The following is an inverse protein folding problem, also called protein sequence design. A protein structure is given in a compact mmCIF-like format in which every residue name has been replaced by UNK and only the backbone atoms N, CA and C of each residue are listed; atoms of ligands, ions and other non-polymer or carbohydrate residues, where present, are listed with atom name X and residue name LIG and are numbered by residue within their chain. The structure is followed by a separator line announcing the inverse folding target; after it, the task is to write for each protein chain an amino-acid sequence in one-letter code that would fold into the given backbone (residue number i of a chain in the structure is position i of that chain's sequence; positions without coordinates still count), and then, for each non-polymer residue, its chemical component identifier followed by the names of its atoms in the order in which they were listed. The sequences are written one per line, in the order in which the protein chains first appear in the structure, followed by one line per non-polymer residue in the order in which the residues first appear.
data_IF_037966148742
#
_entry.id   IF_037966148742
#
_cell.length_a   1.000
_cell.length_b   1.000
_cell.length_c   1.000
_cell.angle_alpha   90.00
_cell.angle_beta   90.00
_cell.angle_gamma   90.00
#
_symmetry.space_group_name_H-M   'P 1'
#
loop_
_entity.id
_entity.type
_entity.pdbx_description
1 polymer ?
#
# COMPACT_ATOMS: atom_id res chain seq x y z
N UNK A 1 5.81 -5.15 2.44
CA UNK A 1 6.35 -4.67 0.52
C UNK A 1 7.57 -3.60 0.47
N UNK A 2 7.36 -2.84 1.66
CA UNK A 2 8.32 -1.60 1.98
C UNK A 2 10.11 -1.75 1.20
N UNK A 3 10.57 -3.16 1.85
CA UNK A 3 11.82 -3.41 1.83
C UNK A 3 12.10 -3.54 0.40
N UNK A 4 11.01 -5.15 -0.33
CA UNK A 4 10.75 -5.40 -1.32
C UNK A 4 11.10 -4.14 -2.74
N UNK A 5 10.29 -2.96 -1.69
CA UNK A 5 10.90 -2.09 -2.89
C UNK A 5 11.35 -0.97 -3.17
N UNK A 6 12.17 -0.83 -1.85
CA UNK A 6 13.70 -0.39 -1.47
C UNK A 6 14.27 -1.10 -2.31
N UNK A 7 14.50 -2.48 -2.21
CA UNK A 7 15.67 -3.15 -3.16
C UNK A 7 15.16 -3.01 -4.88
N UNK A 8 13.54 -2.70 -4.91
CA UNK A 8 13.83 -2.85 -6.53
C UNK A 8 14.02 -1.13 -7.01
N UNK A 9 13.66 -0.52 -6.09
CA UNK A 9 14.36 1.25 -6.25
C UNK A 9 15.65 1.05 -6.78
N UNK A 10 16.53 0.15 -6.05
CA UNK A 10 17.73 0.15 -6.20
C UNK A 10 18.48 -0.39 -7.62
N UNK A 11 17.49 -1.10 -7.97
CA UNK A 11 17.78 -2.35 -9.16
C UNK A 11 17.60 -1.40 -10.14
N UNK A 12 16.45 -0.20 -9.97
CA UNK A 12 16.19 0.70 -10.68
C UNK A 12 17.32 1.37 -11.41
N UNK A 13 17.53 2.02 -10.32
CA UNK A 13 19.26 3.13 -10.80
C UNK A 13 20.13 2.13 -11.07
N UNK A 14 20.23 1.09 -10.54
CA UNK A 14 21.22 0.63 -10.97
C UNK A 14 21.38 0.16 -12.54
N UNK A 15 19.67 -0.20 -13.07
CA UNK A 15 19.74 -0.67 -14.43
C UNK A 15 19.51 1.00 -15.39
N UNK A 16 19.67 1.63 -14.51
CA UNK A 16 19.58 3.13 -14.99
C UNK A 16 20.90 3.30 -15.56
N UNK A 17 21.90 3.31 -14.90
CA UNK A 17 23.22 3.46 -14.72
C UNK A 17 24.44 2.54 -15.33
N UNK A 18 23.81 1.16 -15.26
CA UNK A 18 24.33 0.71 -16.42
C UNK A 18 24.14 0.03 -17.21
N UNK A 19 22.78 -0.43 -17.51
CA UNK A 19 22.08 -0.70 -18.57
C UNK A 19 22.35 -2.48 -18.62
N UNK A 20 22.68 -3.22 -17.23
CA UNK A 20 22.87 -4.69 -16.95
C UNK A 20 21.04 -5.31 -16.80
N UNK A 21 21.48 -6.30 -18.16
CA UNK A 21 20.05 -6.59 -18.09
C UNK A 21 19.63 -7.56 -16.36
N UNK A 22 20.58 -8.08 -16.09
CA UNK A 22 20.67 -8.74 -14.84
C UNK A 22 19.65 -7.59 -13.71
N UNK A 23 20.12 -6.25 -13.35
CA UNK A 23 19.67 -5.12 -12.86
C UNK A 23 18.10 -4.85 -13.27
N UNK A 24 17.94 -5.11 -14.73
CA UNK A 24 17.03 -4.83 -15.18
C UNK A 24 15.70 -6.58 -15.00
N UNK A 25 16.22 -7.25 -14.52
CA UNK A 25 15.22 -8.53 -14.23
C UNK A 25 14.87 -8.30 -12.55
N UNK A 26 15.71 -8.42 -11.69
CA UNK A 26 15.65 -8.16 -10.59
C UNK A 26 14.34 -6.84 -9.89
N UNK A 27 14.59 -5.93 -11.08
CA UNK A 27 13.88 -4.97 -10.83
C UNK A 27 12.24 -5.19 -11.05
N UNK A 28 12.06 -5.79 -12.20
CA UNK A 28 11.26 -6.73 -12.57
C UNK A 28 10.40 -7.93 -11.86
N UNK A 29 10.67 -8.51 -11.12
CA UNK A 29 10.86 -9.65 -10.28
C UNK A 29 10.15 -9.13 -8.94
N UNK A 30 10.90 -7.81 -8.43
CA UNK A 30 10.66 -7.16 -7.51
C UNK A 30 9.16 -6.48 -7.59
N UNK A 31 8.63 -5.96 -8.63
CA UNK A 31 7.26 -5.21 -9.66
C UNK A 31 6.19 -6.52 -9.17
N UNK A 32 6.47 -7.55 -10.24
CA UNK A 32 5.69 -8.36 -10.12
C UNK A 32 5.03 -8.95 -8.71
N UNK A 33 6.13 -9.24 -7.51
CA UNK A 33 6.05 -9.46 -6.45
C UNK A 33 5.23 -8.39 -5.38
N UNK A 34 5.53 -7.26 -5.68
CA UNK A 34 4.56 -6.17 -5.15
C UNK A 34 3.34 -5.89 -5.99
N UNK A 35 3.37 -6.10 -6.96
CA UNK A 35 2.16 -6.49 -7.59
C UNK A 35 1.45 -7.17 -7.25
N UNK A 36 1.62 -8.45 -7.47
CA UNK A 36 0.87 -9.89 -6.20
C UNK A 36 0.16 -9.09 -4.93
N UNK A 37 1.50 -8.56 -4.22
CA UNK A 37 0.33 -8.11 -3.39
C UNK A 37 -0.74 -7.36 -2.83
N UNK A 38 -1.01 -6.24 -4.61
CA UNK A 38 -2.33 -5.81 -4.64
C UNK A 38 -3.54 -6.71 -5.60
N UNK A 39 -2.98 -7.72 -5.73
CA UNK A 39 -3.95 -8.59 -6.41
C UNK A 39 -4.35 -9.99 -5.83
N UNK A 40 -3.48 -10.73 -4.57
CA UNK A 40 -4.20 -11.50 -4.04
C UNK A 40 -5.09 -11.22 -2.82
N UNK A 41 -5.23 -10.44 -2.21
CA UNK A 41 -6.30 -9.71 -1.27
C UNK A 41 -7.61 -9.52 -2.51
N UNK A 42 -7.73 -9.49 -3.70
CA UNK A 42 -8.62 -9.17 -4.68
C UNK A 42 -9.84 -10.90 -4.62
N UNK A 43 -11.06 -10.91 -3.80
CA UNK A 43 -11.50 -12.26 -3.87
C UNK A 43 -11.07 -13.13 -2.56
N UNK A 44 -11.18 -14.31 -2.55
CA UNK A 44 -11.30 -15.24 -1.40
C UNK A 44 -12.56 -15.05 -0.49
N UNK A 45 -12.02 -15.58 0.81
CA UNK A 45 -13.50 -15.78 1.83
C UNK A 45 -13.46 -14.48 2.30
N UNK A 46 -12.74 -13.70 2.17
CA UNK A 46 -12.99 -11.90 3.07
C UNK A 46 -12.10 -10.97 1.94
N UNK A 47 -13.00 -10.74 0.96
CA UNK A 47 -12.03 -10.05 -0.09
C UNK A 47 -12.25 -8.72 0.17
N UNK A 48 -10.53 -7.87 0.12
CA UNK A 48 -10.59 -6.69 0.54
C UNK A 48 -11.04 -6.01 -0.70
N UNK A 49 -11.33 -4.26 -0.60
CA UNK A 49 -11.83 -3.29 -1.68
C UNK A 49 -10.79 -3.69 -2.77
N UNK A 50 -11.19 -3.27 -3.91
CA UNK A 50 -10.13 -2.98 -5.49
C UNK A 50 -9.58 -1.59 -4.74
N UNK A 51 -7.85 -2.42 -4.66
CA UNK A 51 -7.10 -1.00 -4.96
C UNK A 51 -6.12 -1.73 -3.39
N UNK A 52 -6.49 -2.15 -2.30
CA UNK A 52 -6.32 -2.99 -0.83
C UNK A 52 -4.63 -3.30 -2.09
N UNK A 53 -3.23 -2.93 -0.92
CA UNK A 53 -2.16 -4.04 -0.46
C UNK A 53 -2.27 -4.39 0.79
N UNK A 54 -1.83 -5.51 0.54
CA UNK A 54 -1.65 -6.61 1.01
C UNK A 54 -0.31 -6.56 2.29
N UNK A 55 0.25 -6.48 2.83
CA UNK A 55 1.62 -5.78 3.58
C UNK A 55 2.25 -7.22 3.48
N UNK A 56 1.99 -8.63 3.42
CA UNK A 56 3.28 -9.60 2.96
C UNK A 56 2.08 -11.01 2.77
N UNK A 57 2.49 -11.61 2.22
CA UNK A 57 2.06 -12.88 1.91
C UNK A 57 2.76 -14.35 1.99
N UNK A 58 1.99 -15.32 2.88
CA UNK A 58 2.47 -16.19 3.03
C UNK A 58 2.13 -17.74 2.47
N UNK A 59 2.69 -18.59 1.66
CA UNK A 59 2.21 -19.49 0.91
C UNK A 59 1.45 -20.60 1.90
N UNK A 60 0.02 -21.20 1.86
CA UNK A 60 -0.90 -21.89 2.63
C UNK A 60 -0.15 -23.16 3.47
N UNK A 61 0.95 -23.61 2.39
CA UNK A 61 1.49 -25.06 3.00
C UNK A 61 2.55 -24.12 4.64
N UNK A 62 2.86 -23.43 4.41
CA UNK A 62 3.61 -22.49 5.91
C UNK A 62 2.53 -22.77 6.78
N UNK A 63 2.93 -22.78 8.02
CA UNK A 63 1.77 -22.60 9.34
C UNK A 63 0.98 -21.33 9.26
N UNK A 64 -0.15 -21.81 9.44
CA UNK A 64 -1.30 -20.91 9.49
C UNK A 64 -1.33 -19.53 10.16
N UNK A 65 -0.99 -18.72 9.86
CA UNK A 65 -0.36 -17.12 10.75
C UNK A 65 -1.28 -16.86 11.46
N UNK A 66 -2.99 -17.16 11.56
CA UNK A 66 -3.89 -17.07 12.29
C UNK A 66 -3.97 -17.89 13.55
N UNK A 67 -3.28 -18.59 13.64
CA UNK A 67 -2.58 -19.27 15.07
C UNK A 67 -1.87 -18.59 15.90
N UNK A 68 -1.08 -17.56 15.58
CA UNK A 68 -0.24 -16.97 16.23
C UNK A 68 -0.96 -16.64 17.66
N UNK A 69 -0.87 -16.44 18.46
CA UNK A 69 -1.66 -16.12 20.25
C UNK A 69 -1.97 -15.38 19.96
N UNK A 70 -1.48 -14.08 19.61
CA UNK A 70 -1.39 -12.06 19.23
C UNK A 70 -2.44 -12.09 18.37
N UNK A 71 -3.10 -13.21 17.27
CA UNK A 71 -4.14 -12.99 16.22
C UNK A 71 -4.90 -13.73 17.00
N UNK A 72 -5.32 -14.44 17.93
CA UNK A 72 -6.50 -15.28 18.26
C UNK A 72 -7.36 -13.76 19.10
N UNK A 73 -8.46 -13.70 18.65
CA UNK A 73 -9.65 -13.00 19.45
C UNK A 73 -8.96 -12.62 20.55
N UNK A 74 -8.58 -13.84 21.54
CA UNK A 74 -8.09 -13.68 23.03
C UNK A 74 -7.13 -12.70 22.88
N UNK A 75 -5.76 -12.89 21.96
CA UNK A 75 -4.59 -12.30 22.47
C UNK A 75 -4.67 -11.12 21.71
N UNK A 76 -5.37 -10.40 20.92
CA UNK A 76 -6.34 -9.06 20.68
C UNK A 76 -6.20 -8.36 21.72
N UNK A 77 -7.51 -8.93 22.21
CA UNK A 77 -7.81 -8.10 23.55
C UNK A 77 -6.93 -7.89 24.17
N UNK A 78 -6.11 -8.91 24.47
CA UNK A 78 -4.94 -8.83 25.67
C UNK A 78 -3.83 -7.77 25.15
N UNK A 79 -3.64 -7.45 23.66
CA UNK A 79 -2.67 -6.60 22.87
C UNK A 79 -3.20 -5.17 23.52
N UNK A 80 -4.25 -4.91 23.18
CA UNK A 80 -5.53 -3.81 23.57
C UNK A 80 -5.15 -3.33 25.06
N UNK A 81 -5.57 -4.48 26.33
CA UNK A 81 -5.39 -4.18 27.51
C UNK A 81 -4.16 -3.57 27.53
N UNK A 82 -2.58 -4.06 27.08
CA UNK A 82 -1.73 -4.24 27.81
C UNK A 82 -1.10 -2.81 27.10
N UNK A 83 -2.09 -2.26 26.37
CA UNK A 83 -1.14 -0.46 26.17
C UNK A 83 -1.05 -0.12 25.02
N UNK A 84 -1.83 -0.84 23.85
CA UNK A 84 -2.63 -0.74 22.29
C UNK A 84 -3.79 -0.08 22.12
N UNK A 85 -3.93 0.58 23.03
CA UNK A 85 -5.87 1.07 22.49
C UNK A 85 -6.19 0.94 21.45
N UNK A 86 -5.36 1.29 20.15
CA UNK A 86 -5.68 1.33 18.55
C UNK A 86 -5.39 -0.02 18.40
N UNK A 87 -5.52 -0.97 18.85
CA UNK A 87 -5.53 -2.58 18.32
C UNK A 87 -6.81 -2.83 18.01
N UNK A 88 -7.16 -3.00 16.81
CA UNK A 88 -8.41 -3.52 16.56
C UNK A 88 -8.57 -5.09 16.55
N UNK A 89 -9.93 -5.76 16.97
CA UNK A 89 -10.14 -7.23 17.25
C UNK A 89 -10.94 -7.55 15.95
N UNK A 90 -9.79 -7.97 15.08
CA UNK A 90 -10.94 -9.23 14.29
C UNK A 90 -10.13 -10.46 13.94
N UNK A 91 -11.09 -11.41 12.93
CA UNK A 91 -10.59 -12.38 12.60
C UNK A 91 -11.31 -12.49 11.46
N UNK A 92 -10.54 -13.20 10.19
CA UNK A 92 -9.31 -13.44 10.18
C UNK A 92 -8.20 -12.21 9.48
N UNK A 93 -7.04 -12.35 10.49
CA UNK A 93 -5.85 -11.31 10.51
C UNK A 93 -5.18 -11.70 9.00
N UNK A 94 -5.05 -12.68 8.49
CA UNK A 94 -4.70 -13.65 7.63
C UNK A 94 -5.53 -13.91 6.70
N UNK A 95 -6.43 -13.46 5.95
CA UNK A 95 -7.09 -14.34 4.59
C UNK A 95 -6.62 -14.97 3.83
N UNK A 96 -7.22 -15.86 3.01
CA UNK A 96 -7.11 -16.90 1.93
C UNK A 96 -7.33 -15.66 0.84
N UNK A 97 -6.34 -15.80 -0.36
CA UNK A 97 -6.61 -15.70 -1.82
C UNK A 97 -7.28 -16.37 -2.59
N UNK A 98 -7.62 -15.58 -3.40
CA UNK A 98 -9.33 -16.20 -4.25
C UNK A 98 -8.64 -17.81 -4.84
N UNK A 99 -7.44 -17.90 -5.05
CA UNK A 99 -6.96 -19.33 -5.70
C UNK A 99 -6.41 -20.37 -4.52
N UNK A 100 -6.43 -19.53 -2.90
CA UNK A 100 -6.36 -20.23 -2.43
C UNK A 100 -4.69 -21.15 -1.71
N UNK A 101 -3.90 -20.48 -2.65
CA UNK A 101 -2.37 -20.35 -2.61
C UNK A 101 -1.67 -19.80 -1.33
N UNK A 102 -2.11 -18.89 -0.68
CA UNK A 102 -1.70 -17.78 -0.23
C UNK A 102 -2.53 -17.19 0.54
N UNK A 103 -2.14 -17.19 2.19
CA UNK A 103 -2.18 -15.71 3.10
C UNK A 103 -1.47 -15.12 2.87
N UNK A 104 -2.86 -13.86 3.25
CA UNK A 104 -2.03 -12.51 3.03
C UNK A 104 -2.63 -11.30 4.02
N UNK A 105 -1.22 -10.57 4.61
CA UNK A 105 -1.63 -9.67 5.84
C UNK A 105 -2.59 -8.97 5.81
N UNK A 106 -3.59 -8.17 6.19
CA UNK A 106 -4.70 -7.45 6.78
C UNK A 106 -3.56 -6.40 7.42
N UNK A 107 -4.23 -4.99 7.29
CA UNK A 107 -3.37 -4.07 8.59
C UNK A 107 -2.70 -3.44 7.50
N UNK A 108 -2.40 -2.86 6.42
CA UNK A 108 -1.69 -2.52 6.04
C UNK A 108 -1.25 -1.29 5.91
N UNK A 109 0.16 -0.71 6.39
CA UNK A 109 0.85 0.66 7.28
C UNK A 109 1.02 1.34 6.33
N UNK A 110 1.24 2.81 6.36
CA UNK A 110 1.81 4.12 5.56
C UNK A 110 2.61 3.69 4.67
N UNK A 111 3.58 3.51 5.75
CA UNK A 111 5.24 3.31 4.97
C UNK A 111 5.08 1.96 4.31
N UNK A 112 4.26 0.87 4.25
CA UNK A 112 4.19 0.40 2.60
C UNK A 112 4.28 1.16 1.63
N UNK A 113 3.09 1.98 1.62
CA UNK A 113 2.82 2.70 0.43
C UNK A 113 3.86 3.43 0.37
N UNK A 114 4.71 4.24 1.30
CA UNK A 114 6.17 5.25 0.93
C UNK A 114 6.91 4.10 -0.21
N UNK A 115 6.94 2.90 0.29
CA UNK A 115 7.64 2.16 -0.30
C UNK A 115 7.27 1.82 -1.72
N UNK A 116 6.22 1.58 -2.43
CA UNK A 116 5.32 0.88 -3.00
C UNK A 116 5.36 2.28 -4.11
N UNK A 117 5.10 3.36 -4.35
CA UNK A 117 4.76 4.48 -4.41
C UNK A 117 6.53 5.07 -4.72
N UNK A 118 7.08 5.20 -4.53
CA UNK A 118 8.51 5.13 -5.10
C UNK A 118 9.17 4.58 -5.84
N UNK A 119 8.85 3.66 -5.17
CA UNK A 119 9.03 2.08 -6.60
C UNK A 119 8.34 2.44 -7.40
N UNK A 120 7.04 2.23 -8.00
CA UNK A 120 6.67 2.48 -8.98
C UNK A 120 6.87 3.55 -10.15
N UNK A 121 7.23 4.81 -9.39
CA UNK A 121 7.64 5.86 -10.16
C UNK A 121 9.28 5.11 -10.65
N UNK A 122 10.11 4.78 -10.19
CA UNK A 122 10.54 4.30 -10.77
C UNK A 122 11.19 3.10 -11.77
N UNK A 123 10.40 2.44 -11.14
CA UNK A 123 10.11 1.29 -12.41
C UNK A 123 9.41 1.62 -13.87
N UNK A 124 7.94 2.34 -13.55
CA UNK A 124 7.64 3.07 -14.86
C UNK A 124 8.44 3.78 -15.69
N UNK A 125 9.46 4.84 -15.01
CA UNK A 125 10.51 5.96 -15.80
C UNK A 125 11.74 5.32 -16.58
N UNK A 126 12.17 4.00 -15.61
CA UNK A 126 13.59 3.24 -15.90
C UNK A 126 13.50 2.17 -16.07
N UNK A 127 12.81 1.33 -16.14
CA UNK A 127 12.86 -0.35 -16.36
C UNK A 127 11.50 -0.19 -17.42
N UNK A 128 10.43 0.01 -17.57
CA UNK A 128 9.66 -0.52 -18.22
C UNK A 128 9.36 0.27 -19.34
N UNK A 129 9.90 -0.95 -20.49
CA UNK A 129 10.19 -0.35 -22.06
C UNK A 129 9.58 -0.41 -22.62
N UNK A 130 8.64 -1.36 -22.57
CA UNK A 130 7.51 -1.43 -23.24
C UNK A 130 6.01 -0.84 -22.82
N UNK A 131 4.94 -0.64 -23.50
CA UNK A 131 3.85 -0.31 -23.59
C UNK A 131 2.74 -1.00 -22.53
N UNK A 132 3.10 -2.29 -22.72
CA UNK A 132 2.52 -3.38 -22.29
C UNK A 132 3.13 -3.36 -20.71
N UNK A 133 4.57 -3.52 -20.53
CA UNK A 133 4.98 -3.11 -18.74
C UNK A 133 4.08 -1.97 -18.29
N UNK A 134 4.09 -1.10 -19.14
CA UNK A 134 3.91 0.44 -18.70
C UNK A 134 2.41 0.61 -17.68
N UNK A 135 1.38 -0.22 -18.70
CA UNK A 135 -0.20 -0.52 -18.38
C UNK A 135 -0.04 -1.52 -17.25
N UNK A 136 0.89 -2.37 -17.13
CA UNK A 136 0.72 -2.81 -15.77
C UNK A 136 1.05 -2.24 -14.66
N UNK A 137 1.92 -1.77 -14.73
CA UNK A 137 2.06 -0.77 -13.72
C UNK A 137 0.80 0.62 -13.39
N UNK A 138 0.40 1.05 -14.65
CA UNK A 138 -0.43 1.90 -14.67
C UNK A 138 -1.92 1.46 -13.90
N UNK A 139 -2.23 0.23 -13.70
CA UNK A 139 -3.45 -0.46 -13.57
C UNK A 139 -2.80 -0.53 -11.94
N UNK A 140 -2.02 -0.69 -11.72
CA UNK A 140 -1.91 -1.08 -9.75
C UNK A 140 -1.77 0.50 -9.57
N UNK A 141 -1.03 1.41 -10.02
CA UNK A 141 -1.20 2.32 -9.27
C UNK A 141 -2.66 3.35 -9.44
N UNK A 142 -3.13 2.89 -10.72
CA UNK A 142 -4.85 3.60 -10.44
C UNK A 142 -5.77 2.81 -9.30
N UNK A 143 -5.38 2.06 -9.37
CA UNK A 143 -6.41 0.93 -8.65
C UNK A 143 -6.32 1.40 -7.14
N UNK A 144 -4.98 1.48 -6.92
CA UNK A 144 -4.50 1.67 -5.53
C UNK A 144 -4.77 3.42 -5.21
N UNK A 145 -4.80 4.35 -5.97
CA UNK A 145 -4.89 5.99 -5.84
C UNK A 145 -6.44 5.65 -6.06
N UNK A 146 -7.66 4.96 -6.58
CA UNK A 146 -8.44 5.44 -6.84
C UNK A 146 -8.98 4.92 -5.10
N UNK A 147 -8.57 3.67 -4.80
CA UNK A 147 -8.81 3.49 -3.66
C UNK A 147 -8.78 4.36 -2.57
N UNK A 148 -7.45 4.87 -2.53
CA UNK A 148 -7.62 5.92 -1.44
C UNK A 148 -8.68 7.23 -1.40
N UNK A 149 -8.34 7.75 -3.00
CA UNK A 149 -9.47 8.36 -3.29
C UNK A 149 -10.94 8.63 -2.71
N UNK A 150 -11.10 7.22 -3.19
CA UNK A 150 -12.93 7.18 -3.22
C UNK A 150 -13.42 6.49 -1.55
N UNK A 151 -12.47 6.23 -0.80
CA UNK A 151 -12.45 5.64 0.44
C UNK A 151 -12.20 7.06 1.56
N UNK A 152 -11.90 8.82 1.05
CA UNK A 152 -11.86 9.55 1.82
C UNK A 152 -10.31 9.75 2.17
N UNK A 153 -9.26 9.24 1.53
CA UNK A 153 -7.77 9.32 1.39
C UNK A 153 -7.35 8.45 2.41
N UNK A 154 -8.02 7.33 2.57
CA UNK A 154 -8.11 6.15 3.81
C UNK A 154 -7.91 4.26 2.99
N UNK A 155 -7.08 3.68 3.46
CA UNK A 155 -6.91 2.47 3.31
C UNK A 155 -7.61 1.95 3.98
N UNK A 156 -8.66 0.48 3.04
CA UNK A 156 -8.91 0.25 3.10
C UNK A 156 -8.60 -1.73 3.26
N UNK A 157 -8.85 -2.68 4.85
CA UNK A 157 -9.06 -4.13 4.46
C UNK A 157 -10.10 -5.02 4.23
N UNK A 158 -10.61 -5.91 4.26
CA UNK A 158 -11.27 -6.67 4.62
C UNK A 158 -12.67 -6.42 6.16
N UNK A 159 -11.66 -5.60 6.65
CA UNK A 159 -12.14 -5.66 8.47
C UNK A 159 -12.43 -4.26 8.42
N UNK A 160 -12.04 -3.20 7.84
CA UNK A 160 -11.96 -1.69 7.79
C UNK A 160 -10.94 -0.84 7.24
N UNK A 161 -10.84 0.62 8.17
CA UNK A 161 -9.93 1.43 7.90
C UNK A 161 -8.48 0.67 7.95
N UNK A 162 -7.53 0.68 7.96
CA UNK A 162 -6.16 -0.05 8.30
C UNK A 162 -5.81 1.34 9.74
N UNK A 163 -5.15 0.25 10.06
CA UNK A 163 -4.82 1.52 11.93
C UNK A 163 -3.77 2.65 11.20
N UNK A 164 -2.88 2.81 10.42
CA UNK A 164 -1.95 3.64 9.67
C UNK A 164 -2.21 4.28 8.72
N UNK A 165 -2.29 3.83 7.75
CA UNK A 165 -2.76 4.36 6.20
C UNK A 165 -3.79 5.25 5.93
N UNK A 166 -4.01 6.44 7.09
CA UNK A 166 -4.98 7.25 6.98
C UNK A 166 -4.88 8.81 6.73
N UNK A 167 -5.27 9.40 5.67
CA UNK A 167 -4.55 10.69 5.25
C UNK A 167 -5.79 11.44 4.91
N UNK A 168 -7.09 11.46 5.91
CA UNK A 168 -8.45 12.52 5.64
C UNK A 168 -8.22 13.51 6.32
N UNK A 169 -8.70 14.81 5.77
CA UNK A 169 -8.69 16.02 6.51
C UNK A 169 -9.14 15.85 7.95
N UNK A 170 -10.06 15.30 7.91
CA UNK A 170 -10.80 15.21 9.23
C UNK A 170 -10.39 14.66 10.24
N UNK A 171 -9.47 13.99 10.27
CA UNK A 171 -8.99 13.20 11.34
C UNK A 171 -7.76 13.94 11.75
N UNK A 172 -6.73 14.36 9.96
CA UNK A 172 -5.57 14.73 10.48
C UNK A 172 -5.98 16.04 10.96
N UNK A 173 -6.59 17.04 10.74
CA UNK A 173 -7.34 18.21 10.91
C UNK A 173 -7.19 18.75 12.60
N UNK A 174 -8.52 17.38 13.03
CA UNK A 174 -9.01 17.66 14.27
C UNK A 174 -9.18 16.72 15.03
N UNK A 175 -7.80 15.77 14.91
CA UNK A 175 -7.57 14.83 16.07
C UNK A 175 -5.86 15.04 16.73
N UNK A 176 -5.84 15.21 17.33
CA UNK A 176 -4.30 14.98 18.73
C UNK A 176 -3.34 13.84 18.19
N UNK A 177 -4.28 12.66 18.26
CA UNK A 177 -3.58 11.57 18.06
C UNK A 177 -2.66 11.55 17.07
N UNK A 178 -3.13 12.11 15.49
CA UNK A 178 -2.26 12.52 15.01
C UNK A 178 -1.54 13.36 14.18
N UNK A 179 -1.70 14.26 15.74
CA UNK A 179 -0.79 15.89 15.27
C UNK A 179 0.77 15.74 14.70
N UNK A 180 1.19 14.62 15.34
CA UNK A 180 2.75 14.79 15.51
C UNK A 180 3.35 13.93 13.99
N UNK A 181 1.87 13.26 12.94
CA UNK A 181 2.37 12.75 11.70
C UNK A 181 2.00 13.54 10.71
N UNK A 182 1.28 15.05 10.89
CA UNK A 182 0.83 15.64 10.02
C UNK A 182 1.76 15.76 8.87
N UNK A 183 3.10 16.46 9.16
CA UNK A 183 3.91 16.83 7.75
C UNK A 183 4.29 15.65 6.95
N UNK A 184 4.37 14.55 7.98
CA UNK A 184 4.80 13.43 7.43
C UNK A 184 4.10 12.93 6.27
N UNK A 185 2.61 12.86 7.02
CA UNK A 185 2.06 11.97 6.05
C UNK A 185 1.37 12.73 4.97
N UNK A 186 1.02 14.07 5.08
CA UNK A 186 0.98 15.01 4.12
C UNK A 186 1.79 15.12 3.12
N UNK A 187 2.77 14.56 3.69
CA UNK A 187 3.72 14.81 1.74
C UNK A 187 3.69 13.42 1.34
N UNK A 188 3.28 12.18 1.98
CA UNK A 188 3.14 10.89 1.70
C UNK A 188 2.34 10.68 1.22
N UNK A 189 0.54 11.24 0.93
CA UNK A 189 -0.80 11.30 0.50
C UNK A 189 -0.18 12.42 -0.99
N UNK A 190 0.40 13.58 -0.51
CA UNK A 190 0.75 14.37 -1.82
C UNK A 190 1.33 13.62 -3.29
N UNK A 191 2.64 12.86 -2.31
CA UNK A 191 3.55 12.37 -3.24
C UNK A 191 3.04 10.38 -4.00
N UNK A 192 1.82 10.22 -3.27
CA UNK A 192 0.81 9.31 -3.84
C UNK A 192 0.05 9.78 -5.24
N UNK A 193 -0.50 10.92 -5.02
CA UNK A 193 -1.41 11.80 -5.93
C UNK A 193 -0.48 11.45 -7.07
N UNK A 194 0.65 12.37 -7.09
CA UNK A 194 1.20 13.26 -8.15
C UNK A 194 2.03 12.30 -8.63
N UNK A 195 2.54 10.96 -8.18
CA UNK A 195 2.87 9.86 -8.77
C UNK A 195 1.73 9.42 -9.70
N UNK A 196 1.22 9.51 -8.99
CA UNK A 196 -0.30 8.74 -9.92
C UNK A 196 -0.54 9.37 -11.01
N UNK A 197 -1.12 10.48 -10.83
CA UNK A 197 -0.62 11.65 -12.22
C UNK A 197 0.32 11.53 -13.11
N UNK A 198 1.47 11.59 -13.00
CA UNK A 198 2.35 11.71 -13.74
C UNK A 198 2.04 9.99 -14.15
N UNK A 199 1.92 8.57 -13.86
CA UNK A 199 2.58 7.48 -14.28
C UNK A 199 0.59 6.99 -15.35
N UNK A 200 -0.17 7.46 -14.87
CA UNK A 200 -1.67 7.34 -14.78
C UNK A 200 -2.23 8.48 -16.56
N UNK A 201 -1.85 9.80 -16.34
CA UNK A 201 -2.34 10.52 -16.60
C UNK A 201 -3.50 11.28 -16.40
N UNK A 202 -4.09 10.44 -15.36
CA UNK A 202 -5.70 10.94 -15.07
C UNK A 202 -5.54 12.33 -13.75
N UNK A 203 -6.21 13.54 -14.24
CA UNK A 203 -6.36 14.72 -13.81
C UNK A 203 -7.30 14.85 -12.64
N UNK A 204 -7.84 13.81 -12.48
CA UNK A 204 -8.90 13.85 -10.33
C UNK A 204 -7.39 13.76 -9.65
N UNK A 205 -6.10 12.69 -9.97
CA UNK A 205 -5.19 12.96 -8.80
C UNK A 205 -4.51 13.82 -8.31
N UNK A 206 -4.41 14.96 -9.55
CA UNK A 206 -3.91 16.02 -9.58
C UNK A 206 -4.97 17.12 -8.59
N UNK A 207 -5.93 17.11 -9.07
CA UNK A 207 -7.24 17.82 -8.62
C UNK A 207 -7.49 17.87 -7.18
N UNK A 208 -7.64 16.57 -6.48
CA UNK A 208 -7.70 15.74 -5.43
C UNK A 208 -6.04 16.54 -4.46
N UNK A 209 -4.89 16.40 -5.27
CA UNK A 209 -3.51 16.71 -4.36
C UNK A 209 -3.78 18.67 -4.19
N UNK A 210 -4.54 19.18 -5.06
CA UNK A 210 -4.64 20.59 -5.30
C UNK A 210 -5.76 20.77 -4.06
N UNK A 211 -6.80 20.13 -4.47
CA UNK A 211 -7.69 19.86 -2.60
C UNK A 211 -7.30 19.88 -1.75
N UNK A 212 -6.52 18.89 -1.27
CA UNK A 212 -5.90 18.68 0.04
C UNK A 212 -4.68 19.83 0.37
N UNK A 213 -4.01 20.45 -0.54
CA UNK A 213 -3.26 21.54 -0.35
C UNK A 213 -4.01 22.96 -0.05
N UNK A 214 -4.90 23.36 -0.96
CA UNK A 214 -5.08 24.91 -0.90
C UNK A 214 -6.57 24.54 -0.11
N UNK A 215 -7.17 23.59 0.14
CA UNK A 215 -8.17 23.91 1.52
C UNK A 215 -8.26 23.32 2.32
N UNK A 216 -7.55 21.92 2.71
CA UNK A 216 -6.81 21.22 3.81
C UNK A 216 -5.10 21.81 4.47
N UNK A 217 -4.58 22.86 4.03
CA UNK A 217 -3.17 23.05 4.66
C UNK A 217 -2.40 21.71 4.44
N UNK A 218 -2.61 21.06 3.36
CA UNK A 218 -1.36 20.06 3.32
C UNK A 218 0.15 20.18 2.85
N UNK A 219 0.23 21.46 2.83
CA UNK A 219 1.50 22.05 2.45
C UNK A 219 2.38 23.02 3.54
N UNK A 220 1.58 22.92 4.73
CA UNK A 220 2.02 24.15 5.82
C UNK A 220 3.00 23.00 6.53
#
# INVERSE_FOLDING_TARGET
GLWTAMYGAGECYAYAATKDPAARQRAKDAFEALRYLSLAPRGGSHPAPKGFIARTIVPIDEPDPNQRPSYTLKGQEQTRQRGDSLWRIYEPRWPTSADGKYYWKSDTSSDELDGHYFFYALYYDLVADTEEERELVREIVRDNANHLVENNFQMLDHAGVTRWAVFNPELFNQDVLWAAGRGLNSLSILSYLATATHITGDPKYLEAARELRDVHGYHQ
#
